data_IF_115252799002
#
_entry.id   IF_115252799002
#
_cell.length_a   1.000
_cell.length_b   1.000
_cell.length_c   1.000
_cell.angle_alpha   90.00
_cell.angle_beta   90.00
_cell.angle_gamma   90.00
#
_symmetry.space_group_name_H-M   'P 1'
#
loop_
_entity.id
_entity.type
_entity.pdbx_description
1 polymer ?
#
# COMPACT_ATOMS: atom_id res chain seq x y z
N UNK A 1 14.54 -13.27 -29.96
CA UNK A 1 15.22 -12.89 -28.70
C UNK A 1 14.25 -12.96 -27.29
N UNK A 2 14.85 -13.92 -26.62
CA UNK A 2 14.15 -14.22 -25.04
C UNK A 2 15.00 -13.06 -24.08
N UNK A 3 14.03 -12.66 -23.21
CA UNK A 3 14.60 -11.65 -22.34
C UNK A 3 13.08 -11.75 -21.01
N UNK A 4 13.48 -12.10 -20.19
CA UNK A 4 13.29 -12.57 -18.62
C UNK A 4 12.02 -11.39 -18.28
N UNK A 5 11.26 -11.24 -17.49
CA UNK A 5 9.95 -10.67 -17.38
C UNK A 5 10.40 -9.90 -15.76
N UNK A 6 9.83 -8.63 -15.98
CA UNK A 6 8.88 -7.98 -14.91
C UNK A 6 10.18 -6.73 -14.47
N UNK A 7 10.48 -6.11 -15.24
CA UNK A 7 11.13 -4.69 -14.86
C UNK A 7 10.69 -3.77 -15.35
N UNK A 8 9.75 -2.90 -14.67
CA UNK A 8 9.34 -1.59 -14.93
C UNK A 8 8.98 -0.71 -13.69
N UNK A 9 9.51 -0.51 -12.37
CA UNK A 9 9.82 0.78 -11.90
C UNK A 9 10.56 1.27 -12.46
N UNK A 10 10.52 2.28 -12.79
CA UNK A 10 11.44 3.78 -13.38
C UNK A 10 12.77 3.23 -12.33
N UNK A 11 13.61 3.91 -12.43
CA UNK A 11 14.78 4.36 -11.58
C UNK A 11 14.89 4.32 -10.29
N UNK A 12 14.09 5.57 -9.95
CA UNK A 12 13.87 5.75 -8.63
C UNK A 12 12.46 5.03 -7.12
N UNK A 13 11.89 3.75 -7.97
CA UNK A 13 11.60 3.33 -7.08
C UNK A 13 9.94 3.49 -6.93
N UNK A 14 9.56 4.56 -7.52
CA UNK A 14 7.82 4.56 -7.94
C UNK A 14 7.03 4.77 -9.07
N UNK A 15 6.39 4.27 -9.38
CA UNK A 15 5.44 4.99 -11.13
C UNK A 15 5.12 6.43 -10.44
N UNK A 16 4.55 7.32 -11.24
CA UNK A 16 4.15 8.76 -11.31
C UNK A 16 2.33 8.13 -11.38
N UNK A 17 1.65 8.83 -10.61
CA UNK A 17 0.30 8.68 -10.49
C UNK A 17 -0.51 9.69 -10.33
N UNK A 18 -1.90 9.61 -10.04
CA UNK A 18 -2.32 10.62 -9.59
C UNK A 18 -3.28 10.09 -8.67
N UNK A 19 -4.37 11.24 -7.52
CA UNK A 19 -4.81 10.85 -6.64
C UNK A 19 -5.94 12.22 -6.62
N UNK A 20 -7.59 11.55 -6.22
CA UNK A 20 -8.78 12.42 -6.15
C UNK A 20 -8.91 12.22 -5.04
N UNK A 21 -9.40 12.93 -4.21
CA UNK A 21 -10.58 12.76 -2.72
C UNK A 21 -11.62 13.54 -3.14
N UNK A 22 -12.44 12.63 -3.35
CA UNK A 22 -14.13 12.39 -3.87
C UNK A 22 -14.62 12.95 -1.96
N UNK A 23 -15.18 14.36 -1.60
CA UNK A 23 -15.87 14.24 0.20
C UNK A 23 -17.16 14.47 -0.64
N UNK A 24 -18.21 13.46 -0.20
CA UNK A 24 -19.48 13.63 -0.68
C UNK A 24 -20.31 14.27 0.67
N UNK A 25 -20.60 15.65 0.49
CA UNK A 25 -21.58 16.36 1.92
C UNK A 25 -22.92 15.96 1.46
N UNK A 26 -22.49 14.67 2.77
CA UNK A 26 -24.61 14.80 2.94
C UNK A 26 -24.51 13.37 3.74
N UNK A 27 -23.83 12.22 3.44
CA UNK A 27 -23.28 10.88 3.70
C UNK A 27 -21.79 10.32 3.75
N UNK A 28 -21.04 10.07 5.10
CA UNK A 28 -19.70 10.17 5.34
C UNK A 28 -18.56 8.82 4.66
N UNK A 29 -19.18 9.39 3.33
CA UNK A 29 -17.76 8.82 2.26
C UNK A 29 -16.70 9.15 1.74
N UNK A 30 -15.84 9.52 2.23
CA UNK A 30 -14.67 10.08 1.77
C UNK A 30 -14.19 8.96 0.90
N UNK A 31 -14.32 8.99 -0.53
CA UNK A 31 -13.93 7.87 -1.32
C UNK A 31 -12.40 8.68 -1.55
N UNK A 32 -11.07 7.63 -1.85
CA UNK A 32 -9.99 8.22 -2.20
C UNK A 32 -9.46 7.47 -3.71
N UNK A 33 -9.87 7.84 -4.90
CA UNK A 33 -9.35 7.43 -5.95
C UNK A 33 -7.58 7.36 -6.75
N UNK A 34 -7.37 6.84 -6.44
CA UNK A 34 -5.36 6.94 -7.16
C UNK A 34 -5.27 6.23 -8.02
N UNK A 35 -4.12 6.09 -9.35
CA UNK A 35 -3.99 5.43 -10.36
C UNK A 35 -2.48 5.82 -10.89
N UNK A 36 -2.76 4.84 -11.95
CA UNK A 36 -0.95 5.26 -12.86
C UNK A 36 -1.32 4.84 -14.56
N UNK A 37 -0.34 4.84 -15.07
CA UNK A 37 -0.73 4.68 -16.52
C UNK A 37 0.65 3.91 -16.75
N UNK A 38 0.40 2.31 -17.01
CA UNK A 38 1.32 1.11 -16.88
C UNK A 38 0.85 0.85 -18.61
N UNK A 39 2.20 0.86 -19.39
CA UNK A 39 2.12 0.24 -20.85
C UNK A 39 0.30 0.81 -21.87
N UNK A 40 0.67 1.94 -21.23
CA UNK A 40 -1.12 2.85 -22.21
C UNK A 40 -2.08 2.08 -21.38
N UNK A 41 -2.05 1.39 -20.66
CA UNK A 41 -3.28 1.24 -19.89
C UNK A 41 -3.07 1.70 -18.59
N UNK A 42 -4.93 2.52 -18.10
CA UNK A 42 -5.31 3.27 -16.84
C UNK A 42 -5.18 2.16 -15.82
N UNK A 43 -4.74 2.16 -14.72
CA UNK A 43 -5.10 0.98 -13.44
C UNK A 43 -5.39 2.22 -12.70
N UNK A 44 -6.53 1.74 -11.78
CA UNK A 44 -6.92 2.77 -10.94
C UNK A 44 -7.60 1.66 -9.91
N UNK A 45 -7.17 2.61 -8.49
CA UNK A 45 -7.63 2.00 -7.61
C UNK A 45 -8.56 3.10 -6.47
N UNK A 46 -9.08 2.22 -5.80
CA UNK A 46 -10.09 2.87 -4.60
C UNK A 46 -10.10 2.57 -3.36
N UNK A 47 -10.14 3.35 -2.27
CA UNK A 47 -10.14 3.12 -0.69
C UNK A 47 -10.59 4.24 -0.41
N UNK A 48 -10.75 4.37 1.13
CA UNK A 48 -11.87 5.08 2.05
C UNK A 48 -11.64 4.81 3.04
N UNK A 49 -11.52 6.30 4.07
CA UNK A 49 -11.47 6.39 5.82
C UNK A 49 -11.96 5.38 6.10
N UNK A 50 -13.12 4.71 5.84
CA UNK A 50 -14.26 3.55 6.68
C UNK A 50 -13.11 1.97 6.54
N UNK A 51 -12.49 2.15 5.52
CA UNK A 51 -11.60 0.80 5.17
C UNK A 51 -10.18 0.63 5.56
N UNK A 52 -10.48 1.45 7.23
CA UNK A 52 -8.57 1.16 7.71
C UNK A 52 -8.60 -0.62 8.11
N UNK A 53 -7.32 -1.30 8.20
CA UNK A 53 -6.86 -2.50 8.60
C UNK A 53 -6.52 -2.23 9.83
N UNK A 54 -5.86 -0.95 9.94
CA UNK A 54 -4.82 -1.00 11.67
C UNK A 54 -4.35 0.42 11.59
N UNK A 55 -4.67 0.95 12.54
CA UNK A 55 -3.91 1.80 13.49
C UNK A 55 -2.46 2.46 14.13
N UNK A 56 -2.05 3.31 13.37
CA UNK A 56 -0.51 3.32 13.75
C UNK A 56 0.05 4.51 13.16
N UNK A 57 1.65 4.66 13.21
CA UNK A 57 2.08 6.11 12.45
C UNK A 57 1.57 6.79 11.32
N UNK A 58 1.23 5.51 10.72
CA UNK A 58 0.76 5.18 8.98
C UNK A 58 -0.18 4.31 9.16
N UNK A 59 -1.38 4.74 8.56
CA UNK A 59 -2.64 4.18 8.53
C UNK A 59 -2.85 2.88 7.48
N UNK A 60 -2.82 1.85 7.75
CA UNK A 60 -3.29 0.77 6.97
C UNK A 60 -4.27 0.57 6.29
N UNK A 61 -4.92 0.52 4.94
CA UNK A 61 -6.34 0.62 4.57
C UNK A 61 -6.27 -0.58 3.60
N UNK A 62 -7.55 -0.71 3.73
CA UNK A 62 -8.04 -1.83 2.40
C UNK A 62 -8.31 -1.29 0.95
N UNK A 63 -7.70 -1.63 -0.19
CA UNK A 63 -7.65 -0.71 -1.16
C UNK A 63 -8.60 -2.02 -2.27
N UNK A 64 -9.40 -1.85 -3.35
CA UNK A 64 -10.16 -2.61 -4.44
C UNK A 64 -8.80 -1.79 -5.86
N UNK A 65 -8.64 -3.20 -6.46
CA UNK A 65 -8.21 -2.66 -8.03
C UNK A 65 -9.62 -2.54 -8.48
N UNK A 66 -10.06 -1.46 -9.66
CA UNK A 66 -11.34 -1.50 -9.93
C UNK A 66 -11.32 -1.97 -11.14
N UNK A 67 -10.21 -2.51 -12.08
CA UNK A 67 -10.27 -2.98 -13.27
C UNK A 67 -10.72 -4.95 -12.44
N UNK A 68 -9.99 -5.27 -11.77
CA UNK A 68 -10.13 -6.75 -11.17
C UNK A 68 -11.03 -7.43 -9.97
N UNK A 69 -11.41 -5.96 -9.66
CA UNK A 69 -11.90 -6.41 -8.06
C UNK A 69 -11.53 -6.49 -7.15
N UNK A 70 -10.28 -6.85 -7.16
CA UNK A 70 -9.15 -7.42 -6.18
C UNK A 70 -8.58 -6.73 -5.04
N UNK A 71 -8.58 -7.41 -3.81
CA UNK A 71 -8.71 -7.05 -2.84
C UNK A 71 -7.05 -6.47 -2.50
N UNK A 72 -6.59 -5.75 -1.78
CA UNK A 72 -5.07 -5.35 -1.57
C UNK A 72 -4.84 -4.43 -0.30
N UNK A 73 -3.92 -4.83 0.47
CA UNK A 73 -3.66 -3.65 1.69
C UNK A 73 -2.76 -2.54 0.78
N UNK A 74 -2.91 -1.53 1.66
CA UNK A 74 -2.54 -0.12 0.99
C UNK A 74 -2.05 0.36 2.19
N UNK A 75 -0.78 0.82 1.94
CA UNK A 75 -0.53 1.94 3.04
C UNK A 75 0.17 3.53 2.21
N UNK A 76 -0.28 4.70 3.03
CA UNK A 76 -0.50 6.08 2.16
C UNK A 76 0.13 6.72 3.13
N UNK A 77 1.35 7.62 2.51
CA UNK A 77 2.26 8.27 3.08
C UNK A 77 1.81 9.58 2.60
N UNK A 78 1.27 10.18 3.71
CA UNK A 78 1.53 12.03 2.79
C UNK A 78 2.75 12.61 3.00
N UNK A 79 3.27 13.26 1.84
CA UNK A 79 4.58 13.65 1.27
C UNK A 79 4.28 15.62 2.01
N UNK A 80 5.07 15.46 3.37
CA UNK A 80 5.02 16.72 3.89
C UNK A 80 6.22 17.40 3.87
N UNK A 81 7.29 17.10 3.45
CA UNK A 81 8.77 17.54 3.02
C UNK A 81 9.48 16.60 1.86
N UNK A 82 10.51 17.18 1.53
CA UNK A 82 11.36 16.44 0.81
C UNK A 82 12.28 15.40 1.53
N UNK A 83 12.59 15.72 3.11
CA UNK A 83 13.46 15.15 3.93
C UNK A 83 12.46 13.37 3.96
N UNK A 84 11.04 13.96 4.26
CA UNK A 84 10.40 12.97 4.73
C UNK A 84 10.55 12.29 3.33
N UNK A 85 9.63 12.56 2.03
CA UNK A 85 9.95 12.25 0.93
C UNK A 85 10.72 10.82 0.70
N UNK A 86 12.12 11.86 0.68
CA UNK A 86 13.31 10.57 1.23
C UNK A 86 13.30 9.14 1.98
N UNK A 87 13.13 9.90 3.20
CA UNK A 87 12.84 8.67 4.24
C UNK A 87 12.21 7.61 3.80
N UNK A 88 10.76 7.87 3.19
CA UNK A 88 9.62 6.57 2.75
C UNK A 88 10.31 5.89 1.44
N UNK A 89 11.40 6.73 0.54
CA UNK A 89 11.71 5.93 -0.68
C UNK A 89 12.90 5.27 -0.45
N UNK A 90 13.70 5.23 0.92
CA UNK A 90 14.58 4.71 1.45
C UNK A 90 14.08 3.28 1.81
N UNK A 91 13.29 3.51 2.61
CA UNK A 91 12.52 2.51 2.96
C UNK A 91 11.72 1.28 2.34
N UNK A 92 11.71 2.04 0.88
CA UNK A 92 11.03 1.10 0.05
C UNK A 92 11.94 0.32 -0.88
N UNK A 93 13.16 1.20 -1.22
CA UNK A 93 14.34 0.33 -1.68
C UNK A 93 14.95 -0.41 -1.06
N UNK A 94 14.92 -0.23 0.46
CA UNK A 94 15.38 -1.35 0.98
C UNK A 94 14.75 -2.66 1.09
N UNK A 95 13.21 -2.59 1.49
CA UNK A 95 12.32 -3.73 0.85
C UNK A 95 12.42 -4.74 0.31
N UNK A 96 12.69 -3.59 -1.27
CA UNK A 96 12.75 -3.84 -2.68
C UNK A 96 14.29 -5.08 -3.07
N UNK A 97 15.24 -4.23 -2.43
CA UNK A 97 16.21 -4.97 -2.37
C UNK A 97 17.34 -5.54 -1.75
N UNK A 98 16.98 -5.33 -0.34
CA UNK A 98 17.41 -6.20 0.83
C UNK A 98 16.44 -7.55 0.82
N UNK A 99 15.43 -7.46 0.88
CA UNK A 99 14.74 -8.42 1.32
C UNK A 99 13.60 -8.95 0.30
N UNK A 100 13.43 -8.66 -0.98
CA UNK A 100 12.79 -8.89 -2.14
C UNK A 100 11.63 -9.82 -1.74
N UNK A 101 11.06 -10.35 -2.66
CA UNK A 101 10.22 -11.53 -2.44
C UNK A 101 10.91 -12.76 -1.01
N UNK A 102 10.05 -12.91 0.21
CA UNK A 102 10.52 -13.72 1.16
C UNK A 102 8.57 -14.37 1.28
N UNK A 103 8.25 -15.36 1.65
CA UNK A 103 6.83 -16.39 2.10
C UNK A 103 6.68 -15.77 3.20
N UNK A 104 7.44 -15.37 4.16
CA UNK A 104 6.92 -14.45 5.56
C UNK A 104 6.67 -13.43 5.77
N UNK A 105 7.24 -12.51 4.85
CA UNK A 105 7.58 -11.07 4.51
C UNK A 105 6.52 -10.39 3.45
N UNK A 106 5.73 -9.66 4.08
CA UNK A 106 4.91 -9.03 3.23
C UNK A 106 5.51 -8.27 2.15
N UNK A 107 4.88 -8.66 0.81
CA UNK A 107 5.21 -8.50 -0.45
C UNK A 107 4.42 -7.08 -0.63
N UNK A 108 5.15 -6.12 -1.39
CA UNK A 108 4.96 -4.77 -2.16
C UNK A 108 4.37 -5.02 -3.64
N UNK A 109 3.57 -4.64 -4.03
CA UNK A 109 2.93 -5.31 -5.68
C UNK A 109 3.15 -4.02 -6.33
N UNK A 110 3.03 -2.93 -5.69
CA UNK A 110 3.14 -1.38 -6.19
C UNK A 110 3.28 -0.40 -5.89
N UNK A 111 4.17 0.67 -5.94
CA UNK A 111 4.24 2.32 -5.28
C UNK A 111 3.87 3.16 -6.49
N UNK A 112 2.67 3.82 -5.87
CA UNK A 112 2.50 4.46 -7.06
C UNK A 112 2.63 6.31 -6.03
N UNK A 113 2.92 7.34 -6.82
CA UNK A 113 3.36 8.38 -6.41
C UNK A 113 2.30 10.10 -7.01
N UNK A 114 1.84 10.22 -5.90
CA UNK A 114 0.63 11.10 -6.50
C UNK A 114 1.43 12.95 -6.08
N UNK A 115 0.86 13.76 -6.35
CA UNK A 115 1.80 15.46 -6.06
C UNK A 115 2.11 15.52 -4.49
N UNK A 116 0.85 15.07 -3.55
CA UNK A 116 1.17 14.68 -2.49
C UNK A 116 0.90 13.22 -1.39
N UNK A 117 1.13 12.25 -2.17
CA UNK A 117 0.83 11.12 -1.22
C UNK A 117 1.61 10.10 -2.09
N UNK A 118 2.27 9.49 -1.41
CA UNK A 118 2.84 7.88 -1.88
C UNK A 118 1.83 6.77 -1.39
N UNK A 119 1.37 6.08 -2.33
CA UNK A 119 0.27 4.64 -2.25
C UNK A 119 1.50 3.17 -2.17
N UNK A 120 1.14 2.58 -1.29
CA UNK A 120 1.79 1.45 -1.50
C UNK A 120 0.93 0.44 -1.29
N UNK A 121 0.38 -0.46 -2.42
CA UNK A 121 0.02 -1.39 -2.37
C UNK A 121 0.48 -2.34 -2.08
N UNK A 122 0.40 -3.32 -1.67
CA UNK A 122 0.52 -5.11 -0.59
C UNK A 122 -0.09 -5.79 -0.82
N UNK A 123 0.03 -7.03 -0.54
CA UNK A 123 -0.82 -8.16 -0.43
C UNK A 123 -1.70 -7.83 0.35
N UNK A 124 -3.15 -8.43 0.67
CA UNK A 124 -4.07 -8.49 1.77
C UNK A 124 -3.93 -10.00 2.33
N UNK A 125 -3.31 -9.62 3.13
CA UNK A 125 -3.17 -10.96 4.48
C UNK A 125 -4.23 -11.39 5.39
N UNK A 126 -5.15 -12.37 4.76
CA UNK A 126 -6.27 -12.78 5.81
C UNK A 126 -5.67 -13.24 7.13
N UNK A 127 -6.46 -13.11 8.39
CA UNK A 127 -5.70 -13.57 9.53
C UNK A 127 -6.37 -12.25 10.78
N UNK A 128 -5.85 -12.38 11.85
CA UNK A 128 -5.59 -11.38 12.59
C UNK A 128 -3.97 -10.68 13.32
N UNK A 129 -4.20 -9.86 13.58
CA UNK A 129 -2.52 -9.42 13.66
C UNK A 129 -1.56 -10.27 14.97
N UNK A 130 -0.79 -10.51 14.46
CA UNK A 130 0.06 -11.39 15.73
C UNK A 130 -0.42 -10.84 17.94
N UNK A 131 -0.08 -9.50 17.55
CA UNK A 131 -0.50 -8.82 19.03
C UNK A 131 -1.97 -9.17 19.28
N UNK A 132 -3.04 -9.76 18.68
CA UNK A 132 -4.20 -9.46 18.73
C UNK A 132 -4.51 -11.48 19.49
N UNK A 133 -3.40 -11.57 18.26
CA UNK A 133 -3.69 -13.08 19.00
C UNK A 133 -3.06 -13.43 20.10
N UNK A 134 -2.14 -13.06 20.55
CA UNK A 134 -1.12 -13.17 21.74
C UNK A 134 -2.00 -12.51 22.92
N UNK A 135 -2.78 -11.38 22.40
CA UNK A 135 -3.48 -11.03 23.76
C UNK A 135 -5.14 -11.60 24.08
N UNK A 136 -5.65 -12.74 22.92
CA UNK A 136 -6.21 -13.45 23.14
C UNK A 136 -5.99 -15.07 24.01
N UNK A 137 -4.96 -15.16 24.14
CA UNK A 137 -3.95 -16.58 24.67
C UNK A 137 -4.31 -15.94 26.36
N UNK A 138 -4.56 -16.18 27.24
CA UNK A 138 -4.47 -16.28 28.76
C UNK A 138 -2.72 -17.15 28.73
N UNK A 139 -1.88 -16.24 28.97
CA UNK A 139 -0.35 -16.80 29.17
C UNK A 139 -0.58 -17.46 30.38
N UNK A 140 -0.78 -18.70 30.42
CA UNK A 140 -0.59 -19.42 31.53
C UNK A 140 0.80 -19.95 31.48
N UNK A 141 1.76 -19.49 32.64
CA UNK A 141 3.09 -20.36 32.94
C UNK A 141 2.77 -21.51 33.49
N UNK A 142 3.18 -22.59 32.32
CA UNK A 142 3.37 -23.79 32.71
C UNK A 142 4.10 -23.82 33.97
N UNK A 143 3.85 -24.55 35.31
CA UNK A 143 4.22 -24.92 36.16
C UNK A 143 5.26 -26.08 36.60
#
# INVERSE_FOLDING_TARGET
FSGSGTNMFKEEGAQQGFSSVTKSIGFSTDSITFGTIENGHLLLFETSSSRKLGEGRDCAYRCQDLESGRELALKMYKITNPDQRRAIFHDLYAQRSQVGKHERIVSYERVIESESTIFVLMELLNGKDLFDVICTEALTEEK
#
